data_IF_130028264853
#
_entry.id   IF_130028264853
#
_cell.length_a   1.000
_cell.length_b   1.000
_cell.length_c   1.000
_cell.angle_alpha   90.00
_cell.angle_beta   90.00
_cell.angle_gamma   90.00
#
_symmetry.space_group_name_H-M   'P 1'
#
loop_
_entity.id
_entity.type
_entity.pdbx_description
1 polymer ?
#
# COMPACT_ATOMS: atom_id res chain seq x y z
N UNK A 1 36.51 46.49 36.63
CA UNK A 1 35.95 45.87 35.47
C UNK A 1 36.93 44.95 33.74
N UNK A 2 36.33 44.67 33.49
CA UNK A 2 36.75 43.53 32.74
C UNK A 2 37.02 42.24 32.76
N UNK A 3 35.68 40.95 33.07
CA UNK A 3 35.22 40.12 32.19
C UNK A 3 36.01 38.60 32.52
N UNK A 4 34.68 37.68 32.64
CA UNK A 4 34.85 36.96 32.77
C UNK A 4 35.37 36.03 31.99
N UNK A 5 36.27 34.65 31.60
CA UNK A 5 35.87 33.28 31.00
C UNK A 5 35.82 32.21 31.37
N UNK A 6 34.50 32.00 31.03
CA UNK A 6 33.76 30.46 31.46
C UNK A 6 34.94 29.65 31.29
N UNK A 7 34.57 28.00 31.97
CA UNK A 7 35.05 26.98 32.06
C UNK A 7 34.75 26.36 30.78
N UNK A 8 36.35 25.24 30.84
CA UNK A 8 35.59 24.37 29.68
C UNK A 8 35.89 23.01 30.94
N UNK A 9 34.64 21.94 30.21
CA UNK A 9 34.48 20.50 30.62
C UNK A 9 33.35 20.26 29.74
N UNK A 10 33.30 18.93 29.05
CA UNK A 10 34.27 18.35 29.42
C UNK A 10 33.86 17.16 28.22
N UNK A 11 34.60 16.35 27.38
CA UNK A 11 34.17 15.49 26.36
C UNK A 11 32.78 14.53 26.61
N UNK A 12 32.28 14.20 25.25
CA UNK A 12 31.80 12.86 25.37
C UNK A 12 31.42 12.72 23.47
N UNK A 13 32.09 11.51 23.05
CA UNK A 13 32.27 11.02 21.73
C UNK A 13 31.35 10.58 21.54
N UNK A 14 30.76 11.23 20.07
CA UNK A 14 29.50 10.39 19.47
C UNK A 14 29.40 10.18 18.08
N UNK A 15 29.98 8.57 17.46
CA UNK A 15 30.04 8.25 16.40
C UNK A 15 29.38 8.73 15.58
N UNK A 16 30.17 8.81 14.07
CA UNK A 16 29.19 9.21 12.87
C UNK A 16 27.69 9.06 12.50
N UNK A 17 27.34 10.29 12.50
CA UNK A 17 26.00 10.24 11.88
C UNK A 17 26.72 10.60 10.23
N UNK A 18 26.32 9.37 9.67
CA UNK A 18 26.09 9.30 7.92
C UNK A 18 24.73 9.24 7.93
N UNK A 19 24.09 10.99 7.69
CA UNK A 19 22.85 11.24 6.87
C UNK A 19 22.99 11.53 5.48
N UNK A 20 23.86 10.93 4.97
CA UNK A 20 23.31 10.48 3.34
C UNK A 20 21.78 10.30 3.36
N UNK A 21 20.64 11.11 3.99
CA UNK A 21 19.43 10.84 2.70
C UNK A 21 19.69 10.54 1.86
N UNK A 22 19.00 9.47 1.09
CA UNK A 22 18.23 9.00 -0.18
C UNK A 22 17.84 9.90 -0.91
N UNK A 23 18.44 11.16 -1.53
CA UNK A 23 18.26 11.95 -2.57
C UNK A 23 17.02 11.60 -3.15
N UNK A 24 15.63 11.77 -3.10
CA UNK A 24 14.54 10.85 -3.56
C UNK A 24 14.47 11.96 -5.10
N UNK A 25 15.47 10.95 -6.11
CA UNK A 25 15.17 11.68 -7.58
C UNK A 25 13.83 12.63 -7.58
N UNK A 26 14.22 14.19 -7.87
CA UNK A 26 13.31 15.32 -8.24
C UNK A 26 12.40 14.65 -9.17
N UNK A 27 11.63 14.69 -9.09
CA UNK A 27 10.52 13.45 -10.32
C UNK A 27 9.68 15.02 -10.98
N UNK A 28 10.09 16.22 -10.11
CA UNK A 28 9.83 17.73 -10.40
C UNK A 28 10.35 17.86 -12.27
N UNK A 29 11.07 16.99 -12.24
CA UNK A 29 12.11 17.51 -14.08
C UNK A 29 11.47 16.96 -15.10
N UNK A 30 10.92 15.71 -15.00
CA UNK A 30 10.23 14.92 -16.39
C UNK A 30 8.87 14.82 -16.73
N UNK A 31 7.94 15.24 -15.35
CA UNK A 31 6.85 15.81 -15.90
C UNK A 31 6.78 17.04 -16.78
N UNK A 32 7.19 17.02 -18.02
CA UNK A 32 7.18 18.03 -19.32
C UNK A 32 5.56 17.90 -19.84
N UNK A 33 4.90 18.20 -18.93
CA UNK A 33 3.13 18.45 -19.32
C UNK A 33 3.63 19.58 -19.80
N UNK A 34 3.71 20.25 -20.92
CA UNK A 34 3.40 21.24 -22.08
C UNK A 34 2.06 21.62 -21.70
N UNK A 35 2.52 23.01 -21.36
CA UNK A 35 1.67 24.28 -20.28
C UNK A 35 0.12 24.07 -21.42
N UNK A 36 -0.51 23.38 -21.85
CA UNK A 36 -1.89 22.90 -22.63
C UNK A 36 -2.95 22.24 -21.95
N UNK A 37 -2.20 21.32 -20.92
CA UNK A 37 -3.36 20.60 -20.22
C UNK A 37 -5.06 21.23 -20.21
N UNK A 38 -5.64 21.09 -20.66
CA UNK A 38 -7.14 21.43 -20.89
C UNK A 38 -7.94 20.71 -19.41
N UNK A 39 -8.53 22.07 -18.68
CA UNK A 39 -9.22 21.58 -17.77
C UNK A 39 -9.97 19.99 -17.64
N UNK A 40 -10.38 19.74 -18.79
CA UNK A 40 -10.62 18.64 -18.68
C UNK A 40 -9.82 17.39 -18.58
N UNK A 41 -8.73 17.79 -19.19
CA UNK A 41 -7.37 16.82 -18.92
C UNK A 41 -6.84 16.51 -17.40
N UNK A 42 -6.99 17.48 -16.86
CA UNK A 42 -6.51 17.85 -15.49
C UNK A 42 -7.74 16.94 -14.73
N UNK A 43 -9.08 17.00 -15.12
CA UNK A 43 -10.15 16.83 -14.25
C UNK A 43 -10.07 14.97 -14.66
N UNK A 44 -9.47 14.45 -15.83
CA UNK A 44 -9.30 12.92 -16.39
C UNK A 44 -8.46 12.80 -15.31
N UNK A 45 -7.01 13.34 -15.61
CA UNK A 45 -6.13 12.51 -14.70
C UNK A 45 -5.92 12.59 -13.18
N UNK A 46 -7.25 13.55 -12.64
CA UNK A 46 -7.22 13.41 -10.98
C UNK A 46 -8.03 12.50 -10.93
N UNK A 47 -8.95 11.77 -11.65
CA UNK A 47 -10.23 10.93 -11.64
C UNK A 47 -9.35 9.40 -11.71
N UNK A 48 -8.37 9.24 -12.72
CA UNK A 48 -7.33 8.05 -12.65
C UNK A 48 -6.98 8.06 -12.03
N UNK A 49 -5.97 9.04 -11.37
CA UNK A 49 -5.19 8.51 -9.97
C UNK A 49 -5.86 8.31 -8.84
N UNK A 50 -7.23 9.19 -9.12
CA UNK A 50 -8.02 8.56 -7.72
C UNK A 50 -8.41 7.20 -7.63
N UNK A 51 -8.45 6.45 -8.90
CA UNK A 51 -9.20 5.56 -8.80
C UNK A 51 -7.88 4.19 -9.18
N UNK A 52 -6.89 4.32 -9.36
CA UNK A 52 -5.97 3.91 -9.31
C UNK A 52 -5.02 4.21 -7.88
N UNK A 53 -5.34 5.18 -6.63
CA UNK A 53 -4.64 5.17 -6.23
C UNK A 53 -4.23 3.50 -4.88
N UNK A 54 -5.25 3.12 -5.15
CA UNK A 54 -5.33 1.77 -4.62
C UNK A 54 -3.69 0.71 -5.31
N UNK A 55 -3.98 0.23 -7.06
CA UNK A 55 -2.99 -0.19 -6.96
C UNK A 55 -1.54 0.45 -7.31
N UNK A 56 -1.44 1.48 -6.88
CA UNK A 56 -0.23 2.53 -6.88
C UNK A 56 0.40 1.86 -4.91
N UNK A 57 -0.48 1.73 -4.24
CA UNK A 57 -0.26 1.66 -3.06
C UNK A 57 -0.45 0.23 -2.33
N UNK A 58 -1.30 -0.47 -2.89
CA UNK A 58 -1.57 -2.05 -2.18
C UNK A 58 -2.11 -2.46 -4.04
N UNK A 59 -1.41 -3.48 -4.49
CA UNK A 59 -1.87 -4.06 -5.93
C UNK A 59 -3.29 -5.80 -5.14
N UNK A 60 -4.55 -5.23 -5.46
CA UNK A 60 -5.34 -6.43 -5.04
C UNK A 60 -5.78 -7.26 -5.91
N UNK A 61 -5.98 -8.41 -6.23
CA UNK A 61 -6.16 -9.19 -6.71
C UNK A 61 -7.24 -10.28 -6.22
N UNK A 62 -8.45 -10.45 -6.94
CA UNK A 62 -9.49 -11.45 -6.97
C UNK A 62 -9.74 -12.60 -7.55
N UNK A 63 -9.75 -13.61 -7.76
CA UNK A 63 -10.07 -14.47 -8.38
C UNK A 63 -11.22 -15.75 -7.77
N UNK A 64 -12.72 -15.88 -8.35
CA UNK A 64 -13.38 -16.96 -8.08
C UNK A 64 -12.34 -18.42 -8.26
N UNK A 65 -13.04 -19.12 -7.58
CA UNK A 65 -12.40 -20.40 -7.28
C UNK A 65 -13.02 -21.68 -7.42
N UNK A 66 -14.31 -21.13 -7.27
CA UNK A 66 -15.66 -21.73 -6.70
C UNK A 66 -16.64 -21.42 -6.94
N UNK A 67 -18.32 -22.01 -6.12
CA UNK A 67 -19.49 -21.80 -6.47
C UNK A 67 -19.05 -20.31 -5.96
N UNK A 68 -18.99 -20.26 -4.44
CA UNK A 68 -19.25 -19.22 -3.12
C UNK A 68 -17.49 -19.13 -2.79
N UNK A 69 -16.45 -19.63 -3.58
CA UNK A 69 -15.53 -19.76 -2.95
C UNK A 69 -14.45 -18.42 -3.59
N UNK A 70 -13.82 -17.52 -3.22
CA UNK A 70 -12.90 -16.23 -3.86
C UNK A 70 -11.29 -16.48 -3.00
N UNK A 71 -10.58 -16.56 -3.78
CA UNK A 71 -9.08 -16.40 -3.65
C UNK A 71 -8.78 -14.78 -3.66
N UNK A 72 -8.21 -14.54 -2.65
CA UNK A 72 -7.70 -12.97 -2.65
C UNK A 72 -6.11 -12.88 -2.52
N UNK A 73 -5.52 -12.23 -3.32
CA UNK A 73 -4.32 -11.81 -3.02
C UNK A 73 -3.95 -10.02 -2.92
N UNK A 74 -3.31 -9.78 -1.72
CA UNK A 74 -3.15 -8.59 -1.80
C UNK A 74 -1.55 -8.46 -1.46
N UNK A 75 -1.06 -7.47 -2.68
CA UNK A 75 0.37 -7.17 -2.93
C UNK A 75 0.75 -5.81 -2.18
N UNK A 76 1.43 -6.15 -1.70
CA UNK A 76 2.52 -4.34 -1.30
C UNK A 76 2.79 -3.65 -2.37
N UNK A 77 2.43 -2.61 -2.86
CA UNK A 77 3.07 -1.58 -3.99
C UNK A 77 3.92 -1.42 -4.24
N UNK A 78 4.54 -1.51 -5.38
CA UNK A 78 6.23 -1.39 -5.76
C UNK A 78 6.25 0.13 -4.94
N UNK A 79 6.07 1.25 -5.26
CA UNK A 79 6.10 2.74 -4.35
C UNK A 79 6.27 2.93 -3.06
N UNK A 80 5.60 1.67 -2.65
CA UNK A 80 5.42 2.00 -1.02
C UNK A 80 6.74 1.18 0.43
N UNK A 81 6.82 2.43 0.31
CA UNK A 81 8.03 1.74 1.57
C UNK A 81 7.70 1.65 2.80
N UNK A 82 6.25 1.77 3.44
CA UNK A 82 5.88 1.67 5.03
C UNK A 82 4.92 0.97 4.83
N UNK A 83 3.70 0.79 5.91
CA UNK A 83 2.85 0.38 6.01
C UNK A 83 2.32 -0.79 6.25
N UNK A 84 3.26 -1.66 7.01
CA UNK A 84 3.45 -3.53 7.33
C UNK A 84 2.24 -3.83 7.34
N UNK A 85 1.53 -3.48 8.48
CA UNK A 85 0.30 -3.83 8.94
C UNK A 85 -1.22 -3.94 8.10
N UNK A 86 -0.96 -2.52 7.26
CA UNK A 86 -2.35 -2.60 6.39
C UNK A 86 -2.77 -3.55 5.55
N UNK A 87 -2.29 -4.56 5.12
CA UNK A 87 -2.69 -5.62 4.32
C UNK A 87 -3.84 -6.00 4.61
N UNK A 88 -4.33 -6.34 5.75
CA UNK A 88 -5.54 -6.98 6.40
C UNK A 88 -6.74 -5.97 6.10
N UNK A 89 -6.63 -4.71 6.17
CA UNK A 89 -7.17 -3.93 6.04
C UNK A 89 -7.96 -3.98 4.79
N UNK A 90 -7.16 -3.94 3.58
CA UNK A 90 -6.94 -4.00 2.08
C UNK A 90 -7.57 -5.33 2.00
N UNK A 91 -7.22 -6.36 2.37
CA UNK A 91 -7.68 -7.60 2.22
C UNK A 91 -9.88 -7.62 2.61
N UNK A 92 -9.77 -7.14 3.40
CA UNK A 92 -11.32 -7.26 4.31
C UNK A 92 -12.19 -6.22 3.82
N UNK A 93 -11.58 -5.30 3.22
CA UNK A 93 -12.38 -4.16 2.39
C UNK A 93 -12.56 -4.90 0.94
N UNK A 94 -11.70 -5.36 0.07
CA UNK A 94 -12.40 -6.26 -0.81
C UNK A 94 -12.99 -7.32 -0.59
N UNK A 95 -12.54 -7.97 0.27
CA UNK A 95 -14.45 -9.14 0.46
C UNK A 95 -15.21 -8.74 1.02
N UNK A 96 -15.48 -7.28 1.40
CA UNK A 96 -16.93 -6.64 1.57
C UNK A 96 -17.43 -6.08 0.38
N UNK A 97 -15.95 -5.81 -0.36
CA UNK A 97 -16.56 -5.39 -2.05
C UNK A 97 -17.42 -6.38 -2.92
N UNK A 98 -16.65 -8.21 -2.66
CA UNK A 98 -16.70 -8.98 -3.43
C UNK A 98 -18.49 -9.08 -2.72
N UNK A 99 -18.72 -9.35 -1.51
CA UNK A 99 -20.00 -9.63 -0.15
C UNK A 99 -20.92 -8.79 -1.15
N UNK A 100 -20.82 -8.23 -1.19
CA UNK A 100 -21.80 -7.10 -1.56
C UNK A 100 -22.25 -7.17 -3.28
N UNK A 101 -20.87 -7.10 -3.71
CA UNK A 101 -21.36 -7.43 -5.92
C UNK A 101 -21.60 -8.85 -5.52
N UNK A 102 -21.73 -9.86 -5.00
CA UNK A 102 -22.40 -11.20 -5.56
C UNK A 102 -23.21 -11.16 -4.05
N UNK A 103 -24.05 -9.83 -3.46
CA UNK A 103 -25.45 -10.15 -2.73
C UNK A 103 -25.33 -10.79 -1.83
N UNK A 104 -24.14 -11.55 -0.90
CA UNK A 104 -24.00 -12.47 0.10
C UNK A 104 -24.65 -11.42 1.27
N UNK A 105 -24.74 -12.31 2.46
CA UNK A 105 -25.32 -11.63 3.65
C UNK A 105 -23.88 -11.34 4.11
N UNK A 106 -23.02 -11.82 4.28
CA UNK A 106 -21.21 -11.79 4.48
C UNK A 106 -20.42 -12.18 3.79
N UNK A 107 -19.18 -12.82 4.58
CA UNK A 107 -18.30 -13.98 4.03
C UNK A 107 -17.57 -14.13 5.35
N UNK A 108 -17.54 -15.45 5.24
CA UNK A 108 -15.98 -16.08 6.00
C UNK A 108 -14.84 -15.74 5.65
N UNK A 109 -13.87 -15.62 6.24
CA UNK A 109 -12.34 -16.01 6.11
C UNK A 109 -12.09 -17.59 6.18
N UNK A 110 -11.73 -18.25 5.19
CA UNK A 110 -11.55 -19.74 5.41
C UNK A 110 -9.96 -20.11 5.59
N UNK A 111 -9.15 -19.22 4.91
CA UNK A 111 -7.75 -18.76 4.82
C UNK A 111 -7.11 -17.16 5.01
N UNK A 112 -5.75 -17.54 5.65
CA UNK A 112 -5.72 -15.84 5.59
C UNK A 112 -4.04 -16.22 6.21
N UNK A 113 -2.77 -15.94 4.85
CA UNK A 113 -1.08 -16.09 5.25
C UNK A 113 -0.86 -15.25 4.60
N UNK A 114 0.29 -13.97 5.73
CA UNK A 114 0.89 -13.07 5.23
C UNK A 114 2.28 -13.85 5.00
N UNK A 115 3.09 -13.13 4.08
CA UNK A 115 4.41 -14.27 3.63
C UNK A 115 5.25 -12.32 2.90
N UNK A 116 6.39 -12.67 2.86
CA UNK A 116 7.31 -11.96 2.52
C UNK A 116 8.35 -12.49 1.22
N UNK A 117 7.81 -12.43 -0.04
CA UNK A 117 7.97 -12.45 -1.43
C UNK A 117 9.13 -11.65 -1.53
N UNK A 118 10.45 -12.09 -2.25
CA UNK A 118 11.23 -11.09 -2.81
C UNK A 118 11.17 -11.38 -4.50
N UNK A 119 10.71 -10.39 -5.19
CA UNK A 119 10.71 -10.12 -6.56
C UNK A 119 12.20 -9.97 -7.41
N UNK A 120 11.95 -10.66 -8.37
CA UNK A 120 13.20 -10.62 -9.67
C UNK A 120 14.74 -9.61 -9.38
N UNK A 121 13.88 -7.94 -8.54
CA UNK A 121 15.16 -7.69 -8.29
C UNK A 121 15.53 -7.26 -6.87
N UNK A 122 15.28 -8.45 -6.02
CA UNK A 122 15.65 -8.63 -4.61
C UNK A 122 14.55 -7.22 -3.79
N UNK A 123 14.16 -6.94 -4.01
CA UNK A 123 13.29 -6.26 -3.39
C UNK A 123 12.45 -7.21 -2.67
N UNK A 124 12.16 -7.01 -1.05
CA UNK A 124 11.05 -7.80 -0.31
C UNK A 124 9.61 -7.32 -0.24
N UNK A 125 8.57 -7.74 -1.12
CA UNK A 125 7.40 -7.52 -1.03
C UNK A 125 6.57 -8.22 -0.13
N UNK A 126 5.60 -7.35 0.60
CA UNK A 126 4.67 -8.16 1.82
C UNK A 126 3.16 -8.93 0.40
N UNK A 127 3.52 -9.85 0.51
CA UNK A 127 2.09 -10.87 -0.24
C UNK A 127 1.18 -11.09 0.91
N UNK A 128 -0.23 -10.63 0.98
CA UNK A 128 -1.14 -11.66 1.94
C UNK A 128 -1.99 -11.76 0.87
N UNK A 129 -2.44 -13.54 1.16
CA UNK A 129 -3.18 -14.47 0.95
C UNK A 129 -3.80 -14.92 1.28
N UNK A 130 -5.57 -14.98 0.47
CA UNK A 130 -6.63 -15.81 1.96
C UNK A 130 -7.47 -16.27 0.58
N UNK A 131 -8.20 -17.11 0.95
CA UNK A 131 -9.49 -17.38 0.82
C UNK A 131 -10.86 -17.32 1.58
N UNK A 132 -11.61 -16.42 0.87
CA UNK A 132 -12.89 -15.96 1.24
C UNK A 132 -14.21 -17.18 0.75
N UNK A 133 -15.18 -17.40 1.99
CA UNK A 133 -16.65 -17.88 1.21
C UNK A 133 -17.22 -16.65 1.37
N UNK A 134 -18.43 -16.85 0.31
CA UNK A 134 -19.60 -15.98 0.08
C UNK A 134 -20.44 -16.75 0.93
N UNK A 135 -21.02 -15.77 2.39
CA UNK A 135 -22.19 -16.68 2.86
C UNK A 135 -23.76 -16.55 1.93
N UNK A 136 -23.91 -17.29 1.46
CA UNK A 136 -25.71 -17.06 0.48
C UNK A 136 -26.24 -17.44 1.74
N UNK A 137 -27.81 -16.72 1.71
CA UNK A 137 -28.67 -17.42 2.58
C UNK A 137 -29.22 -18.20 1.67
N UNK A 138 -29.01 -19.76 2.07
CA UNK A 138 -30.02 -20.71 1.04
C UNK A 138 -31.29 -21.02 1.70
N UNK A 139 -31.82 -20.01 0.46
CA UNK A 139 -33.33 -20.60 0.18
C UNK A 139 -33.94 -21.46 0.95
N UNK A 140 -34.12 -22.43 2.01
CA UNK A 140 -35.07 -23.21 1.95
C UNK A 140 -36.28 -23.81 1.16
N UNK A 141 -35.56 -24.52 0.36
CA UNK A 141 -36.98 -25.31 -0.79
C UNK A 141 -37.39 -26.01 -0.01
#
# INVERSE_FOLDING_TARGET
MKQTLALAIGALLLNGCITSIPRVPDLSQELLLNNTLTTKQIIIGAIVLYYAKDGLVWEVEDRNIGEDLYRLTVKQGKLKTTGQGEARLYFNRRAEEIASSQQCKGFTTLEYNESLVSDFLNVPQRVTEGVIRCERTIAKR
#
